data_IF_945363570791
#
_entry.id   IF_945363570791
#
_cell.length_a   1.000
_cell.length_b   1.000
_cell.length_c   1.000
_cell.angle_alpha   90.00
_cell.angle_beta   90.00
_cell.angle_gamma   90.00
#
_symmetry.space_group_name_H-M   'P 1'
#
loop_
_entity.id
_entity.type
_entity.pdbx_description
1 polymer ?
#
# COMPACT_ATOMS: atom_id res chain seq x y z
N UNK A 1 19.02 2.41 -5.31
CA UNK A 1 17.46 1.49 -4.72
C UNK A 1 16.59 3.05 -4.96
N UNK A 2 15.76 3.54 -5.70
CA UNK A 2 14.87 4.34 -6.12
C UNK A 2 13.71 4.01 -5.11
N UNK A 3 13.16 4.87 -4.36
CA UNK A 3 11.56 5.09 -3.73
C UNK A 3 10.56 5.93 -4.48
N UNK A 4 10.79 6.37 -5.17
CA UNK A 4 10.20 7.16 -6.26
C UNK A 4 10.82 7.92 -7.39
N UNK A 5 10.29 8.10 -8.50
CA UNK A 5 10.95 8.97 -9.63
C UNK A 5 9.37 10.20 -9.36
N UNK A 6 10.10 11.52 -9.40
CA UNK A 6 9.38 12.56 -10.28
C UNK A 6 9.71 13.54 -11.10
N UNK A 7 9.53 13.51 -12.00
CA UNK A 7 9.88 14.12 -13.66
C UNK A 7 8.92 14.37 -14.24
N UNK A 8 9.49 14.86 -15.96
CA UNK A 8 8.34 14.85 -16.80
C UNK A 8 8.65 13.69 -17.53
N UNK A 9 7.60 13.21 -18.19
CA UNK A 9 7.45 12.04 -18.95
C UNK A 9 7.79 12.56 -20.49
N UNK A 10 8.48 12.54 -21.40
CA UNK A 10 9.29 12.91 -22.60
C UNK A 10 8.88 12.03 -23.40
N UNK A 11 8.54 10.77 -23.57
CA UNK A 11 8.06 9.78 -24.37
C UNK A 11 6.90 8.29 -23.57
N UNK A 12 6.24 8.03 -23.92
CA UNK A 12 5.66 6.77 -23.78
C UNK A 12 5.70 5.71 -25.03
N UNK A 13 6.23 3.83 -24.55
CA UNK A 13 5.62 2.91 -25.22
C UNK A 13 4.88 2.44 -24.67
N UNK A 14 3.93 0.91 -25.18
CA UNK A 14 3.08 0.45 -24.62
C UNK A 14 3.03 -0.16 -23.16
N UNK A 15 4.45 -0.62 -22.60
CA UNK A 15 4.66 -0.86 -21.44
C UNK A 15 6.07 -0.21 -20.87
N UNK A 16 6.58 0.69 -21.55
CA UNK A 16 7.20 1.51 -20.68
C UNK A 16 7.39 3.56 -20.72
N UNK A 17 7.67 4.14 -19.87
CA UNK A 17 7.64 5.66 -20.18
C UNK A 17 9.49 5.82 -20.13
N UNK A 18 9.57 7.08 -20.34
CA UNK A 18 10.86 7.75 -20.64
C UNK A 18 10.40 8.82 -19.48
N UNK A 19 10.72 9.09 -18.42
CA UNK A 19 11.15 10.04 -17.58
C UNK A 19 12.22 10.78 -17.30
N UNK A 20 12.17 12.32 -17.64
CA UNK A 20 13.34 13.10 -17.72
C UNK A 20 13.13 13.34 -16.47
N UNK A 21 14.98 13.50 -15.37
CA UNK A 21 14.77 14.20 -14.15
C UNK A 21 16.03 14.82 -14.50
N UNK A 22 16.20 16.02 -14.52
CA UNK A 22 17.09 17.31 -14.50
C UNK A 22 18.48 16.35 -16.10
N UNK A 23 17.60 16.00 -16.95
CA UNK A 23 18.08 15.49 -17.96
C UNK A 23 18.62 14.05 -17.84
N UNK A 24 18.71 13.16 -16.93
CA UNK A 24 18.54 12.03 -17.16
C UNK A 24 17.15 11.13 -17.25
N UNK A 25 17.15 10.12 -18.24
CA UNK A 25 16.02 9.72 -19.19
C UNK A 25 16.30 8.54 -18.22
N UNK A 26 14.64 8.12 -17.53
CA UNK A 26 14.77 6.74 -16.71
C UNK A 26 13.61 5.59 -17.38
N UNK A 27 13.73 4.59 -17.54
CA UNK A 27 12.86 4.23 -18.49
C UNK A 27 12.65 3.04 -17.42
N UNK A 28 10.82 3.58 -17.00
CA UNK A 28 10.29 3.06 -16.14
C UNK A 28 9.07 2.15 -16.77
N UNK A 29 9.09 1.31 -16.30
CA UNK A 29 7.90 0.06 -16.61
C UNK A 29 6.28 0.22 -16.00
N UNK A 30 5.56 -0.06 -16.64
CA UNK A 30 4.03 0.33 -15.69
C UNK A 30 3.08 -0.54 -15.68
N UNK A 31 1.87 -0.76 -15.39
CA UNK A 31 0.48 -1.40 -15.72
C UNK A 31 -0.05 -0.93 -16.85
N UNK A 32 -0.06 -1.26 -17.66
CA UNK A 32 -0.88 -0.92 -19.19
C UNK A 32 -2.66 -0.08 -18.87
N UNK A 33 -3.08 -0.51 -17.54
CA UNK A 33 -4.15 0.55 -17.11
C UNK A 33 -3.82 2.09 -16.74
N UNK A 34 -2.34 2.25 -16.88
CA UNK A 34 -2.58 3.78 -16.59
C UNK A 34 -1.89 4.16 -17.81
N UNK A 35 -2.11 3.70 -19.11
CA UNK A 35 -1.27 4.20 -20.35
C UNK A 35 -1.85 5.30 -20.50
N UNK A 36 -3.53 5.40 -20.69
CA UNK A 36 -4.31 6.47 -21.06
C UNK A 36 -3.93 7.84 -19.94
N UNK A 37 -3.90 7.72 -18.52
CA UNK A 37 -3.86 8.58 -17.87
C UNK A 37 -2.42 9.38 -17.95
N UNK A 38 -1.27 8.91 -18.27
CA UNK A 38 0.24 9.53 -18.84
C UNK A 38 0.19 9.98 -20.03
N UNK A 39 0.37 11.46 -19.70
CA UNK A 39 0.80 12.46 -21.13
C UNK A 39 1.84 12.75 -21.01
N UNK A 40 2.06 12.50 -22.45
CA UNK A 40 3.90 13.24 -22.52
C UNK A 40 3.60 14.83 -22.46
N UNK A 41 4.70 15.44 -21.68
CA UNK A 41 5.25 16.55 -21.50
C UNK A 41 4.62 16.98 -19.65
N UNK A 42 3.66 16.15 -19.44
CA UNK A 42 2.77 16.33 -17.91
C UNK A 42 4.39 15.44 -17.13
N UNK A 43 4.64 16.29 -15.49
CA UNK A 43 5.11 15.66 -14.66
C UNK A 43 4.54 14.77 -13.71
N UNK A 44 4.99 14.01 -13.07
CA UNK A 44 4.36 12.90 -12.61
C UNK A 44 5.57 12.43 -11.76
N UNK A 45 4.51 12.02 -10.45
CA UNK A 45 5.67 10.59 -9.25
C UNK A 45 5.24 9.61 -9.34
N UNK A 46 6.23 8.46 -9.52
CA UNK A 46 6.00 7.43 -9.90
C UNK A 46 6.81 6.79 -8.57
N UNK A 47 5.90 5.65 -7.92
CA UNK A 47 6.34 5.19 -6.96
C UNK A 47 7.10 3.84 -7.76
N UNK A 48 8.48 3.27 -6.91
CA UNK A 48 9.40 2.47 -7.96
C UNK A 48 9.44 1.43 -6.84
N UNK A 49 9.58 0.03 -7.84
CA UNK A 49 9.75 -1.25 -7.15
C UNK A 49 11.09 -0.91 -8.09
N UNK A 50 12.25 -1.79 -7.54
CA UNK A 50 13.33 -1.74 -8.50
C UNK A 50 13.65 -3.26 -8.46
N UNK A 51 13.44 -3.70 -9.46
CA UNK A 51 13.43 -5.49 -9.96
C UNK A 51 15.13 -5.45 -10.51
N UNK A 52 15.48 -6.25 -9.68
CA UNK A 52 17.16 -5.88 -9.78
C UNK A 52 17.45 -7.80 -9.60
N UNK A 53 18.03 -8.47 -10.97
CA UNK A 53 18.25 -9.57 -10.68
C UNK A 53 19.87 -9.46 -11.44
N UNK A 54 20.32 -11.05 -11.20
CA UNK A 54 21.85 -11.04 -11.95
C UNK A 54 22.26 -10.09 -13.22
N UNK A 55 21.07 -10.78 -14.11
CA UNK A 55 20.90 -9.70 -15.45
C UNK A 55 20.30 -8.84 -15.86
N UNK A 56 19.32 -8.21 -14.75
CA UNK A 56 18.26 -7.72 -14.95
C UNK A 56 18.20 -6.31 -14.15
N UNK A 57 18.02 -5.40 -14.27
CA UNK A 57 18.12 -4.34 -14.04
C UNK A 57 16.40 -3.53 -14.07
N UNK A 58 15.16 -3.45 -13.64
CA UNK A 58 14.30 -2.71 -14.60
C UNK A 58 13.46 -2.02 -13.30
N UNK A 59 13.13 -0.40 -13.54
CA UNK A 59 12.45 0.12 -12.87
C UNK A 59 10.82 0.00 -12.80
N UNK A 60 10.18 -0.97 -12.13
CA UNK A 60 8.75 -0.49 -12.29
C UNK A 60 8.25 0.29 -11.11
N UNK A 61 7.04 1.25 -12.42
CA UNK A 61 6.28 2.58 -11.31
C UNK A 61 5.14 2.47 -11.55
N UNK A 62 4.73 2.99 -10.32
CA UNK A 62 3.07 3.31 -10.13
C UNK A 62 2.32 4.41 -9.87
N UNK A 63 1.82 5.00 -10.08
CA UNK A 63 1.22 6.46 -9.91
C UNK A 63 0.70 6.30 -8.47
N UNK A 64 -0.04 5.40 -8.62
CA UNK A 64 -0.51 4.99 -7.00
C UNK A 64 0.26 4.32 -5.68
N UNK A 65 0.80 4.44 -4.50
CA UNK A 65 1.53 3.56 -3.70
C UNK A 65 0.91 2.22 -3.42
N UNK A 66 -0.65 2.20 -3.30
CA UNK A 66 -1.19 1.05 -2.76
C UNK A 66 -1.02 -0.18 -4.19
N UNK A 67 -0.70 0.21 -5.18
CA UNK A 67 -0.08 -0.59 -6.28
C UNK A 67 0.84 -1.06 -6.48
N UNK A 68 1.53 -0.50 -6.12
CA UNK A 68 3.59 -0.84 -5.67
C UNK A 68 3.39 -1.66 -4.44
N UNK A 69 2.28 -1.46 -3.16
CA UNK A 69 2.07 -2.54 -2.14
C UNK A 69 1.70 -3.64 -2.48
N UNK A 70 0.58 -3.60 -3.31
CA UNK A 70 0.02 -5.27 -4.20
C UNK A 70 1.07 -5.69 -4.82
N UNK A 71 2.21 -4.95 -5.60
CA UNK A 71 2.50 -5.92 -6.66
C UNK A 71 3.61 -6.69 -6.03
N UNK A 72 4.36 -5.72 -4.67
CA UNK A 72 5.18 -6.31 -3.80
C UNK A 72 4.74 -8.13 -2.92
N UNK A 73 3.29 -7.62 -2.64
CA UNK A 73 2.85 -9.22 -2.00
C UNK A 73 2.90 -9.79 -3.22
N UNK A 74 2.13 -9.34 -4.06
CA UNK A 74 1.90 -10.48 -5.63
C UNK A 74 3.23 -11.26 -5.46
N UNK A 75 4.59 -10.07 -5.73
CA UNK A 75 6.02 -11.19 -5.85
C UNK A 75 6.26 -11.98 -4.72
N UNK A 76 5.90 -12.37 -3.38
CA UNK A 76 6.16 -13.12 -2.39
C UNK A 76 5.11 -13.82 -2.56
N UNK A 77 4.26 -14.27 -3.55
CA UNK A 77 3.88 -15.78 -3.72
C UNK A 77 4.79 -16.44 -4.64
N UNK A 78 4.72 -17.52 -4.33
CA UNK A 78 5.19 -18.56 -5.07
C UNK A 78 4.77 -18.79 -6.56
N UNK A 79 5.31 -18.28 -7.60
CA UNK A 79 5.32 -19.00 -8.12
C UNK A 79 4.23 -17.62 -9.48
N UNK A 80 4.39 -16.64 -8.90
CA UNK A 80 4.45 -15.32 -9.29
C UNK A 80 5.32 -14.53 -9.48
N UNK A 81 5.90 -14.18 -11.03
CA UNK A 81 7.01 -13.28 -11.35
C UNK A 81 6.34 -12.07 -11.67
N UNK A 82 7.28 -10.95 -11.56
CA UNK A 82 7.08 -9.25 -12.06
C UNK A 82 5.91 -9.72 -13.33
N UNK A 83 6.20 -9.97 -14.37
CA UNK A 83 5.37 -9.66 -15.29
C UNK A 83 4.03 -10.21 -14.87
N UNK A 84 3.54 -11.40 -14.08
CA UNK A 84 2.30 -11.98 -13.90
C UNK A 84 1.63 -10.35 -12.91
N UNK A 85 2.47 -10.49 -11.82
CA UNK A 85 2.08 -9.38 -10.79
C UNK A 85 1.67 -8.02 -11.62
N UNK A 86 2.17 -7.74 -12.61
CA UNK A 86 2.25 -6.61 -13.67
C UNK A 86 0.79 -6.85 -14.43
N UNK A 87 0.84 -7.68 -14.89
CA UNK A 87 -0.68 -8.12 -15.81
C UNK A 87 -1.99 -7.89 -15.14
N UNK A 88 -1.75 -8.31 -13.89
CA UNK A 88 -2.75 -8.52 -12.66
C UNK A 88 -2.87 -6.73 -12.55
N UNK A 89 -2.33 -6.21 -11.83
CA UNK A 89 -2.31 -4.53 -11.76
C UNK A 89 -2.51 -3.53 -13.08
N UNK A 90 -1.81 -4.39 -14.41
CA UNK A 90 -2.85 -3.75 -15.62
C UNK A 90 -3.98 -4.08 -15.82
N UNK A 91 -5.10 -5.23 -15.04
CA UNK A 91 -6.27 -5.47 -15.32
C UNK A 91 -7.05 -4.78 -13.98
N UNK A 92 -6.41 -4.94 -13.26
CA UNK A 92 -7.26 -4.26 -11.93
C UNK A 92 -6.86 -3.26 -11.12
N UNK A 93 -7.47 -2.23 -10.26
CA UNK A 93 -6.69 -1.56 -9.59
C UNK A 93 -7.01 -1.49 -8.04
N UNK A 94 -5.88 -0.95 -7.08
CA UNK A 94 -5.85 -1.61 -5.78
C UNK A 94 -6.92 -1.79 -4.90
N UNK A 95 -7.86 -0.88 -4.99
CA UNK A 95 -9.43 -0.64 -4.78
C UNK A 95 -9.96 -2.17 -5.36
N UNK A 96 -9.89 -2.57 -6.71
CA UNK A 96 -10.55 -4.05 -7.21
C UNK A 96 -9.76 -4.91 -7.02
N UNK A 97 -8.72 -5.12 -6.55
CA UNK A 97 -7.95 -6.45 -5.90
C UNK A 97 -8.54 -6.76 -4.55
N UNK A 98 -8.74 -5.15 -3.82
CA UNK A 98 -9.19 -5.80 -1.90
C UNK A 98 -10.18 -5.92 -2.33
N UNK A 99 -11.62 -5.48 -3.25
CA UNK A 99 -12.71 -6.26 -3.40
C UNK A 99 -12.67 -7.72 -3.88
N UNK A 100 -11.83 -7.89 -4.77
CA UNK A 100 -11.63 -9.40 -5.69
C UNK A 100 -11.25 -10.40 -4.17
N UNK A 101 -10.47 -9.97 -3.43
CA UNK A 101 -9.77 -10.45 -2.16
C UNK A 101 -11.17 -10.66 -1.46
N UNK A 102 -11.50 -9.58 -0.86
CA UNK A 102 -12.58 -10.13 0.31
C UNK A 102 -13.85 -10.95 -0.32
N UNK A 103 -14.51 -10.96 -1.10
CA UNK A 103 -15.52 -11.60 -1.65
C UNK A 103 -14.63 -13.01 -2.11
N UNK A 104 -13.54 -13.56 -2.02
CA UNK A 104 -13.01 -14.46 -2.73
C UNK A 104 -13.38 -14.45 -4.58
N UNK A 105 -13.33 -13.55 -5.02
CA UNK A 105 -13.86 -13.83 -6.43
C UNK A 105 -12.57 -14.23 -7.17
N UNK A 106 -11.93 -15.40 -7.04
CA UNK A 106 -11.07 -16.49 -7.84
C UNK A 106 -11.34 -16.10 -9.60
N UNK A 107 -13.02 -16.11 -9.99
CA UNK A 107 -13.62 -16.11 -11.21
C UNK A 107 -13.19 -14.77 -11.95
N UNK A 108 -13.15 -13.55 -10.94
CA UNK A 108 -12.99 -12.31 -12.26
C UNK A 108 -11.29 -12.09 -12.29
N UNK A 109 -11.03 -12.85 -11.39
CA UNK A 109 -9.07 -12.71 -10.85
C UNK A 109 -8.53 -13.64 -11.87
N UNK A 110 -9.13 -14.95 -12.26
CA UNK A 110 -8.72 -15.42 -13.60
C UNK A 110 -8.93 -14.90 -15.13
N UNK A 111 -9.39 -13.53 -15.33
CA UNK A 111 -9.31 -12.84 -16.38
C UNK A 111 -8.09 -12.19 -16.85
N UNK A 112 -7.54 -12.53 -16.13
CA UNK A 112 -5.81 -12.05 -16.37
C UNK A 112 -5.01 -13.07 -17.25
N UNK A 113 -4.49 -12.51 -18.54
CA UNK A 113 -4.06 -13.87 -18.92
C UNK A 113 -2.60 -14.19 -18.53
N UNK A 114 -2.79 -15.86 -18.69
CA UNK A 114 -1.69 -16.90 -18.14
C UNK A 114 -1.96 -16.75 -16.68
N UNK A 115 -3.19 -16.38 -15.89
CA UNK A 115 -3.62 -16.67 -14.29
C UNK A 115 -4.44 -17.43 -14.75
N UNK A 116 -4.21 -19.06 -14.38
CA UNK A 116 -5.16 -20.32 -14.31
C UNK A 116 -5.42 -20.35 -13.01
N UNK A 117 -6.59 -21.14 -12.90
CA UNK A 117 -7.66 -21.16 -11.56
C UNK A 117 -6.66 -21.71 -10.05
N UNK A 118 -6.22 -22.59 -10.24
CA UNK A 118 -5.06 -22.61 -9.69
C UNK A 118 -4.11 -21.62 -8.28
N UNK A 119 -3.38 -20.56 -9.61
CA UNK A 119 -2.66 -19.44 -9.29
C UNK A 119 -3.87 -18.46 -8.73
N UNK A 120 -5.08 -18.42 -9.35
CA UNK A 120 -5.80 -17.07 -8.64
C UNK A 120 -6.21 -17.63 -7.57
N UNK A 121 -6.79 -18.74 -6.90
CA UNK A 121 -7.07 -19.45 -5.32
C UNK A 121 -5.58 -18.85 -5.11
N UNK A 122 -4.41 -19.97 -5.09
CA UNK A 122 -3.39 -19.05 -4.18
C UNK A 122 -3.02 -17.79 -3.86
N UNK A 123 -3.26 -16.59 -5.15
CA UNK A 123 -2.90 -15.63 -5.07
C UNK A 123 -4.47 -14.70 -3.41
N UNK A 124 -5.95 -14.95 -3.56
CA UNK A 124 -6.64 -15.02 -2.73
C UNK A 124 -6.30 -15.12 -1.68
N UNK A 125 -5.59 -16.87 -1.70
CA UNK A 125 -5.54 -17.17 -0.30
C UNK A 125 -4.43 -16.44 0.84
N UNK A 126 -3.37 -16.10 -0.11
CA UNK A 126 -2.09 -15.49 0.62
C UNK A 126 -2.51 -14.49 1.00
N UNK A 127 -2.93 -13.45 -0.41
CA UNK A 127 -3.24 -11.73 0.23
C UNK A 127 -4.50 -11.81 1.10
N UNK A 128 -5.55 -12.63 1.33
CA UNK A 128 -6.08 -12.32 2.39
C UNK A 128 -5.64 -12.64 3.57
N UNK A 129 -4.64 -13.30 3.81
CA UNK A 129 -3.90 -13.20 5.46
C UNK A 129 -3.08 -12.18 5.66
N UNK A 130 -2.75 -11.53 4.56
CA UNK A 130 -1.65 -10.24 4.56
C UNK A 130 -2.79 -9.09 4.44
N UNK A 131 -3.45 -9.74 3.49
CA UNK A 131 -4.34 -8.11 3.36
C UNK A 131 -5.36 -7.49 5.26
N UNK A 132 -5.53 -8.63 5.65
CA UNK A 132 -6.04 -8.42 7.32
C UNK A 132 -4.80 -7.09 7.94
N UNK A 133 -3.80 -7.32 7.66
CA UNK A 133 -2.51 -6.20 8.09
C UNK A 133 -2.70 -4.89 7.00
N UNK A 134 -3.26 -4.93 6.03
CA UNK A 134 -3.17 -3.92 5.18
C UNK A 134 -4.62 -3.11 4.89
N UNK A 135 -5.83 -3.59 4.84
CA UNK A 135 -7.03 -3.05 5.09
C UNK A 135 -7.81 -2.18 6.43
N UNK A 136 -6.70 -2.51 7.06
CA UNK A 136 -6.62 -1.04 7.93
C UNK A 136 -6.48 0.02 6.86
N UNK A 137 -7.46 0.79 6.46
CA UNK A 137 -7.01 1.78 5.91
C UNK A 137 -6.46 2.83 6.56
N UNK A 138 -5.92 4.07 5.58
CA UNK A 138 -5.30 4.91 7.13
C UNK A 138 -5.54 5.47 7.79
N UNK A 139 -7.10 5.53 7.76
CA UNK A 139 -8.38 5.88 8.48
C UNK A 139 -8.19 4.95 9.77
N UNK A 140 -8.37 3.61 9.92
CA UNK A 140 -8.30 2.76 10.62
C UNK A 140 -7.18 1.94 11.14
N UNK A 141 -5.91 2.27 10.30
CA UNK A 141 -4.74 1.63 10.99
C UNK A 141 -4.19 2.95 11.83
N UNK A 142 -4.05 4.33 11.77
CA UNK A 142 -4.28 5.32 12.49
C UNK A 142 -5.24 4.94 13.99
N UNK A 143 -6.28 4.52 14.10
CA UNK A 143 -6.73 4.10 15.22
C UNK A 143 -6.40 2.46 15.67
N UNK A 144 -5.64 1.68 15.65
CA UNK A 144 -5.19 0.47 15.90
C UNK A 144 -3.47 0.22 16.11
N UNK A 145 -2.72 0.85 15.64
CA UNK A 145 -1.16 1.25 15.83
C UNK A 145 -1.55 2.30 16.70
N UNK A 146 -1.84 3.13 16.34
CA UNK A 146 -2.48 4.70 17.37
C UNK A 146 -2.85 3.88 18.82
N UNK A 147 -3.80 3.04 19.26
CA UNK A 147 -4.44 2.33 20.65
C UNK A 147 -2.97 1.70 21.35
N UNK A 148 -2.39 0.71 20.57
CA UNK A 148 -1.21 0.14 20.70
C UNK A 148 0.31 0.79 21.32
N UNK A 149 0.33 1.44 20.56
CA UNK A 149 1.56 2.93 20.38
C UNK A 149 0.92 3.85 21.71
N UNK A 150 -0.10 4.37 22.47
CA UNK A 150 -0.66 4.95 22.75
C UNK A 150 -0.58 4.23 24.37
N UNK A 151 -1.25 3.53 24.32
CA UNK A 151 -0.95 2.14 25.61
C UNK A 151 0.21 2.12 25.80
N UNK A 152 1.04 1.92 24.91
CA UNK A 152 2.80 1.70 24.99
C UNK A 152 3.40 3.14 25.81
N UNK A 153 2.61 4.08 25.21
CA UNK A 153 3.47 5.85 25.53
C UNK A 153 2.60 5.66 26.98
N UNK A 154 1.32 5.25 27.45
CA UNK A 154 0.98 5.73 28.43
C UNK A 154 1.34 4.74 29.90
N UNK A 155 2.16 3.39 29.47
CA UNK A 155 2.67 2.41 30.57
C UNK A 155 3.75 3.38 30.79
N UNK A 156 4.37 3.63 29.50
CA UNK A 156 5.61 4.36 29.44
C UNK A 156 6.07 5.64 30.54
N UNK A 157 4.57 6.23 30.23
CA UNK A 157 4.48 7.55 31.88
C UNK A 157 3.81 7.17 33.20
N UNK A 158 4.15 5.68 33.40
CA UNK A 158 3.95 4.94 34.77
C UNK A 158 1.99 4.86 35.33
N UNK A 159 1.27 4.85 33.87
CA UNK A 159 -0.13 4.45 34.54
C UNK A 159 -0.27 3.08 34.12
N UNK A 160 -1.15 2.26 34.77
CA UNK A 160 -1.73 0.74 34.61
C UNK A 160 -2.21 0.25 33.42
N UNK A 161 -2.13 -0.96 32.99
CA UNK A 161 -3.38 -0.56 32.15
C UNK A 161 -4.48 -0.68 32.31
N UNK A 162 -5.56 -0.64 33.63
CA UNK A 162 -6.58 -0.92 34.10
C UNK A 162 -7.29 0.67 34.36
N UNK A 163 -6.50 1.35 34.58
CA UNK A 163 -6.38 3.01 34.54
C UNK A 163 -6.55 3.14 32.98
N UNK A 164 -5.74 3.06 31.66
CA UNK A 164 -5.59 2.95 30.53
C UNK A 164 -6.72 2.58 29.93
N UNK A 165 -7.23 1.43 30.30
CA UNK A 165 -8.28 0.81 29.58
C UNK A 165 -9.92 1.50 30.19
N UNK A 166 -10.29 2.21 31.60
CA UNK A 166 -11.22 2.28 31.64
C UNK A 166 -11.48 3.96 31.22
N UNK A 167 -10.30 4.81 30.76
CA UNK A 167 -9.75 6.51 30.28
C UNK A 167 -10.47 5.70 28.79
N UNK A 168 -9.87 4.60 28.29
CA UNK A 168 -9.93 5.07 26.82
C UNK A 168 -11.55 4.56 26.65
N UNK A 169 -12.46 3.85 27.57
CA UNK A 169 -13.16 3.42 27.45
C UNK A 169 -14.31 4.72 27.27
N UNK A 170 -14.07 5.72 27.63
CA UNK A 170 -14.87 6.99 27.71
C UNK A 170 -14.62 8.30 26.65
N UNK A 171 -13.37 7.52 26.10
CA UNK A 171 -12.70 8.99 24.91
C UNK A 171 -12.81 8.06 23.62
N UNK A 172 -13.59 9.11 22.37
CA UNK A 172 -13.54 8.84 20.94
C UNK A 172 -12.35 9.24 20.53
N UNK A 173 -11.48 7.63 20.16
CA UNK A 173 -9.72 8.30 19.72
C UNK A 173 -10.10 8.95 18.04
N UNK A 174 -11.64 8.65 17.21
CA UNK A 174 -11.62 9.21 16.45
C UNK A 174 -11.65 10.90 16.19
N UNK A 175 -11.43 11.62 17.65
CA UNK A 175 -11.40 12.84 17.27
C UNK A 175 -10.26 13.46 16.96
N UNK A 176 -9.12 12.60 17.55
CA UNK A 176 -7.90 12.86 17.46
C UNK A 176 -6.77 12.47 16.02
N UNK A 177 -6.59 13.86 15.70
CA UNK A 177 -5.17 14.17 14.47
C UNK A 177 -3.83 13.07 14.80
N UNK A 178 -3.71 13.01 15.79
CA UNK A 178 -2.42 12.16 15.88
C UNK A 178 -2.41 11.71 17.04
N UNK A 179 -1.47 10.49 17.09
CA UNK A 179 -0.71 9.99 18.61
C UNK A 179 -0.88 10.68 19.88
N UNK A 180 0.25 12.12 19.21
CA UNK A 180 0.57 13.26 20.04
C UNK A 180 -0.51 14.32 20.55
N UNK A 181 -1.41 14.71 20.06
CA UNK A 181 -2.76 14.91 20.51
C UNK A 181 -3.56 14.24 21.15
N UNK A 182 -3.77 12.64 20.85
CA UNK A 182 -4.51 11.76 21.63
C UNK A 182 -4.08 11.25 23.47
N UNK A 183 -2.57 11.53 23.49
CA UNK A 183 -1.54 11.71 24.58
C UNK A 183 -2.15 13.02 25.28
N UNK A 184 -1.98 13.51 24.71
CA UNK A 184 -2.34 14.97 26.20
C UNK A 184 -3.97 14.67 25.84
N UNK A 185 -5.18 14.52 25.16
CA UNK A 185 -6.34 14.48 25.61
C UNK A 185 -6.85 13.59 26.41
N UNK A 186 -6.02 12.59 26.68
CA UNK A 186 -6.31 11.44 27.47
C UNK A 186 -5.25 12.01 28.92
N UNK A 187 -4.69 12.37 29.31
CA UNK A 187 -3.53 12.57 30.18
C UNK A 187 -4.15 14.29 30.65
N UNK A 188 -4.80 14.68 30.04
CA UNK A 188 -6.08 15.90 30.60
C UNK A 188 -7.50 15.20 31.11
N UNK A 189 -7.65 13.83 30.79
CA UNK A 189 -8.91 13.37 31.56
C UNK A 189 -8.42 13.04 32.55
N UNK A 190 -7.03 12.12 32.82
CA UNK A 190 -6.72 11.20 33.73
C UNK A 190 -6.29 12.47 34.89
N UNK A 191 -5.80 13.75 35.09
CA UNK A 191 -5.90 14.47 35.95
C UNK A 191 -6.64 14.98 36.81
N UNK A 192 -7.90 15.25 35.49
CA UNK A 192 -9.71 15.71 36.18
C UNK A 192 -10.14 14.38 37.05
N UNK A 193 -9.92 13.05 36.97
CA UNK A 193 -10.57 12.09 38.07
C UNK A 193 -9.65 11.68 39.39
N UNK A 194 -9.07 13.03 40.27
CA UNK A 194 -8.39 12.91 41.58
C UNK A 194 -9.37 13.50 42.19
#
# INVERSE_FOLDING_TARGET
MFEYLYGTVEYKKMDYIAIDINGIGYRVYFPLREYEKIEVGNKYKFYIYNHIKEDIYKLIGFLEEGDRKIFELLLKINGIGSSLALAVLSNFSYNKIIEIISKNDYTTLRQVPKLGEKKAQIIILDLKGKLKNLTYTEEETVSVDMLEDLVLALEGLGYNKKEIGKTLEKIDLSKFSSLEDAIKGILKNMRIGE
#
